data_IF_066369851329
#
_entry.id   IF_066369851329
#
_cell.length_a   1.000
_cell.length_b   1.000
_cell.length_c   1.000
_cell.angle_alpha   90.00
_cell.angle_beta   90.00
_cell.angle_gamma   90.00
#
_symmetry.space_group_name_H-M   'P 1'
#
loop_
_entity.id
_entity.type
_entity.pdbx_description
1 polymer ?
#
# COMPACT_ATOMS: atom_id res chain seq x y z
N UNK A 1 -3.94 -7.61 8.53
CA UNK A 1 -2.95 -8.17 7.10
C UNK A 1 -1.34 -7.68 7.63
N UNK A 2 -0.52 -8.84 7.53
CA UNK A 2 0.60 -8.24 7.79
C UNK A 2 1.26 -7.79 6.53
N UNK A 3 1.54 -6.69 6.13
CA UNK A 3 2.79 -5.45 5.72
C UNK A 3 4.24 -6.12 5.51
N UNK A 4 4.42 -6.39 4.47
CA UNK A 4 5.77 -6.01 4.18
C UNK A 4 6.34 -6.02 3.02
N UNK A 5 7.44 -5.41 2.62
CA UNK A 5 8.30 -4.39 1.68
C UNK A 5 8.70 -5.18 0.75
N UNK A 6 8.31 -5.56 -1.26
CA UNK A 6 9.07 -5.76 -1.90
C UNK A 6 10.68 -5.69 -2.53
N UNK A 7 10.66 -4.46 -1.95
CA UNK A 7 12.28 -4.26 -1.64
C UNK A 7 12.49 -2.91 -0.61
N UNK A 8 13.71 -3.34 0.31
CA UNK A 8 14.16 -2.56 1.17
C UNK A 8 14.25 -1.26 0.82
N UNK A 9 14.22 -0.48 -0.29
CA UNK A 9 14.36 1.19 -0.68
C UNK A 9 12.86 1.19 -0.08
N UNK A 10 11.75 0.58 -0.47
CA UNK A 10 10.25 1.29 -0.04
C UNK A 10 10.21 1.37 1.21
N UNK A 11 10.86 -0.28 2.14
CA UNK A 11 10.56 -0.03 3.63
C UNK A 11 11.27 1.23 4.44
N UNK A 12 11.85 2.03 3.98
CA UNK A 12 12.57 3.31 4.51
C UNK A 12 11.16 3.88 4.62
N UNK A 13 10.46 4.11 4.18
CA UNK A 13 8.82 4.80 4.36
C UNK A 13 8.50 4.72 5.61
N UNK A 14 8.88 3.66 6.48
CA UNK A 14 8.43 3.42 8.24
C UNK A 14 9.77 3.99 8.80
N UNK A 15 10.50 4.85 7.93
CA UNK A 15 11.82 5.17 9.24
C UNK A 15 11.90 6.60 8.72
N UNK A 16 13.11 7.34 9.07
CA UNK A 16 14.02 8.29 9.44
C UNK A 16 14.79 8.92 8.20
N UNK A 17 14.79 7.92 7.31
CA UNK A 17 15.24 7.63 6.04
C UNK A 17 14.18 8.22 4.98
N UNK A 18 12.99 8.23 5.33
CA UNK A 18 12.16 8.03 3.98
C UNK A 18 11.93 9.27 2.86
N UNK A 19 12.81 10.33 3.37
CA UNK A 19 13.29 11.02 2.74
C UNK A 19 14.24 11.11 0.99
N UNK A 20 14.49 9.98 1.75
CA UNK A 20 15.60 9.44 0.30
C UNK A 20 14.61 8.86 -0.57
N UNK A 21 13.04 8.42 -0.56
CA UNK A 21 12.51 7.94 -1.29
C UNK A 21 11.84 8.88 -2.30
N UNK A 22 12.22 10.56 -2.30
CA UNK A 22 11.97 11.54 -3.21
C UNK A 22 10.41 11.80 -3.49
N UNK A 23 9.75 11.22 -1.89
CA UNK A 23 8.55 11.33 -2.18
C UNK A 23 8.37 12.76 -1.02
N UNK A 24 7.32 14.02 -1.71
CA UNK A 24 6.59 14.77 -0.91
C UNK A 24 6.49 14.60 0.67
N UNK A 25 6.79 15.44 1.65
CA UNK A 25 6.91 15.04 3.46
C UNK A 25 5.04 14.38 3.77
N UNK A 26 4.25 15.44 2.58
CA UNK A 26 2.99 15.43 3.17
C UNK A 26 2.72 13.72 2.86
N UNK A 27 2.97 12.99 1.34
CA UNK A 27 2.78 11.93 1.20
C UNK A 27 3.47 11.20 1.77
N UNK A 28 4.69 11.24 2.47
CA UNK A 28 5.31 9.88 3.40
C UNK A 28 4.27 9.95 4.82
N UNK A 29 3.78 11.04 5.61
CA UNK A 29 2.75 11.15 6.31
C UNK A 29 1.57 10.39 6.15
N UNK A 30 1.17 10.54 5.00
CA UNK A 30 -0.18 10.35 4.49
C UNK A 30 -0.08 8.67 4.22
N UNK A 31 1.12 8.24 3.53
CA UNK A 31 0.90 6.85 3.37
C UNK A 31 1.12 5.70 4.62
N UNK A 32 1.90 6.51 5.40
CA UNK A 32 1.93 5.93 6.54
C UNK A 32 0.97 5.21 7.06
N UNK A 33 0.14 6.67 7.04
CA UNK A 33 -1.55 5.98 7.65
C UNK A 33 -1.83 5.03 7.45
N UNK A 34 -2.05 5.38 5.63
CA UNK A 34 -2.39 3.88 4.96
C UNK A 34 -1.93 2.96 5.03
N UNK A 35 -0.73 2.48 5.83
CA UNK A 35 -0.06 1.09 6.02
C UNK A 35 -0.40 0.58 7.03
N UNK A 36 -0.61 1.75 8.10
CA UNK A 36 -1.36 1.04 9.66
C UNK A 36 -2.54 0.88 9.16
N UNK A 37 -3.40 1.62 8.32
CA UNK A 37 -5.34 0.81 7.71
C UNK A 37 -5.20 -0.58 7.28
N UNK A 38 -3.94 -0.85 6.47
CA UNK A 38 -3.57 -2.15 5.36
C UNK A 38 -3.57 -3.12 6.57
N UNK A 39 -2.28 -2.93 7.90
CA UNK A 39 -2.32 -3.88 8.90
C UNK A 39 -3.52 -4.10 9.90
N UNK A 40 -4.37 -2.99 9.87
CA UNK A 40 -5.43 -3.20 10.76
C UNK A 40 -6.65 -3.72 10.09
N UNK A 41 -6.77 -3.70 9.03
CA UNK A 41 -7.50 -4.88 7.59
C UNK A 41 -7.62 -6.56 8.51
N UNK A 42 -8.65 -6.97 8.82
CA UNK A 42 -8.90 -8.41 8.67
C UNK A 42 -8.27 -9.25 7.02
N UNK A 43 -8.30 -8.77 6.41
CA UNK A 43 -8.90 -9.20 4.73
C UNK A 43 -9.14 -8.20 3.75
N UNK A 44 -8.87 -8.37 2.46
CA UNK A 44 -9.52 -7.58 1.30
C UNK A 44 -10.57 -7.05 1.10
N UNK A 45 -11.66 -7.71 1.89
CA UNK A 45 -12.92 -7.60 2.49
C UNK A 45 -12.94 -5.74 3.26
N UNK A 46 -12.11 -5.87 4.27
CA UNK A 46 -11.84 -4.93 5.08
C UNK A 46 -11.22 -3.34 4.12
N UNK A 47 -10.45 -3.65 3.36
CA UNK A 47 -10.20 -2.65 2.33
C UNK A 47 -11.30 -1.81 0.86
N UNK A 48 -12.15 -2.93 0.87
CA UNK A 48 -13.33 -2.57 0.01
C UNK A 48 -14.31 -1.89 0.82
N UNK A 49 -14.41 -2.32 1.88
CA UNK A 49 -15.24 -1.17 2.78
C UNK A 49 -14.93 0.10 3.26
N UNK A 50 -13.06 0.32 3.43
CA UNK A 50 -12.77 1.88 3.80
C UNK A 50 -13.02 2.37 2.42
N UNK A 51 -13.65 3.47 2.14
CA UNK A 51 -14.27 4.44 0.69
C UNK A 51 -13.26 5.41 1.01
N UNK A 52 -12.78 6.04 1.57
CA UNK A 52 -11.49 6.38 1.81
C UNK A 52 -9.88 5.77 1.22
N UNK A 53 -9.95 4.61 1.40
CA UNK A 53 -8.64 3.83 0.78
C UNK A 53 -9.06 4.37 -0.95
N UNK A 54 -10.32 4.12 -1.42
CA UNK A 54 -10.53 3.91 -2.75
C UNK A 54 -9.98 2.47 -3.56
N UNK A 55 -9.98 1.40 -2.76
CA UNK A 55 -9.33 0.29 -2.84
C UNK A 55 -9.31 -0.22 -4.52
N UNK A 56 -8.73 -0.58 -5.50
CA UNK A 56 -8.61 -1.00 -7.09
C UNK A 56 -7.75 -2.01 -7.27
N UNK A 57 -8.56 -2.67 -7.91
CA UNK A 57 -7.71 -3.99 -8.53
C UNK A 57 -7.27 -3.27 -10.09
N UNK A 58 -6.10 -3.66 -10.28
CA UNK A 58 -5.45 -3.31 -11.95
C UNK A 58 -6.01 -4.02 -12.64
N UNK A 59 -6.79 -3.86 -13.70
CA UNK A 59 -7.56 -4.07 -14.91
C UNK A 59 -6.83 -4.70 -16.13
N UNK A 60 -7.08 -5.73 -17.03
CA UNK A 60 -6.66 -6.39 -17.80
C UNK A 60 -5.00 -6.89 -17.42
N UNK A 61 -4.79 -7.09 -16.14
CA UNK A 61 -3.65 -7.99 -15.78
C UNK A 61 -3.85 -8.97 -15.01
N UNK A 62 -3.13 -10.04 -15.00
CA UNK A 62 -3.02 -11.06 -14.40
C UNK A 62 -1.90 -11.03 -13.05
N UNK A 63 -1.69 -10.21 -13.05
CA UNK A 63 -0.53 -9.71 -11.96
C UNK A 63 -0.70 -9.58 -10.53
N UNK A 64 -2.15 -9.76 -10.05
CA UNK A 64 -2.77 -9.34 -8.96
C UNK A 64 -2.33 -8.49 -7.72
N UNK A 65 -1.83 -7.21 -9.28
CA UNK A 65 -1.48 -5.93 -8.70
C UNK A 65 -2.91 -5.40 -7.83
N UNK A 66 -2.96 -5.17 -7.04
CA UNK A 66 -3.98 -3.74 -6.00
C UNK A 66 -3.01 -2.38 -5.40
N UNK A 67 -4.40 -1.35 -5.72
CA UNK A 67 -3.70 -0.28 -5.02
C UNK A 67 -4.96 0.19 -4.08
N UNK A 68 -4.06 1.23 -3.51
CA UNK A 68 -5.16 2.15 -2.50
C UNK A 68 -4.59 4.23 -2.55
N UNK A 69 -5.81 4.22 -2.41
CA UNK A 69 -5.34 5.80 -2.96
C UNK A 69 -4.56 6.50 -1.15
N UNK A 70 -3.54 7.50 -1.30
CA UNK A 70 -2.80 8.20 -0.41
C UNK A 70 -3.18 9.37 -0.54
N UNK A 71 -3.36 9.93 -1.83
CA UNK A 71 -4.09 11.30 -1.90
C UNK A 71 -4.56 11.41 -3.23
N UNK A 72 -5.06 12.59 -3.75
CA UNK A 72 -5.43 12.81 -5.53
C UNK A 72 -4.22 12.18 -6.71
N UNK A 73 -3.21 12.23 -5.96
CA UNK A 73 -2.01 11.94 -6.78
C UNK A 73 -1.35 10.76 -7.00
N UNK A 74 -1.18 10.13 -5.62
CA UNK A 74 -0.01 9.17 -5.15
C UNK A 74 -0.93 7.88 -4.52
N UNK A 75 -0.43 6.29 -5.12
CA UNK A 75 -0.86 5.24 -4.60
C UNK A 75 0.12 4.97 -3.93
N UNK A 76 -0.58 3.55 -2.91
CA UNK A 76 0.28 2.35 -2.85
C UNK A 76 -0.29 1.03 -3.56
N UNK A 77 0.49 0.66 -4.35
CA UNK A 77 0.50 -0.82 -4.98
C UNK A 77 1.05 -1.77 -4.39
N UNK A 78 0.09 -3.27 -4.23
CA UNK A 78 0.35 -4.85 -3.74
C UNK A 78 -0.29 -5.52 -3.62
N UNK A 79 0.27 -6.73 -3.83
CA UNK A 79 -0.07 -8.05 -3.79
C UNK A 79 -0.95 -8.49 -2.51
N UNK A 80 -1.66 -9.55 -2.27
CA UNK A 80 -2.34 -10.44 -0.97
C UNK A 80 -2.35 -11.98 -1.29
N UNK A 81 -1.42 -12.14 -0.45
CA UNK A 81 -0.81 -13.55 -0.38
C UNK A 81 -2.50 -14.30 0.04
N UNK A 82 -2.86 -14.98 -0.60
CA UNK A 82 -4.09 -16.16 0.09
C UNK A 82 -4.19 -17.09 0.51
N UNK A 83 -2.66 -17.63 0.76
CA UNK A 83 -2.67 -18.86 1.37
C UNK A 83 -1.80 -19.17 3.21
N UNK A 84 -2.10 -17.59 3.43
CA UNK A 84 -1.26 -17.53 4.72
C UNK A 84 -2.42 -17.29 5.72
N UNK A 85 -2.41 -17.00 6.97
CA UNK A 85 -3.19 -16.53 7.98
C UNK A 85 -2.92 -15.71 9.20
N UNK A 86 -2.64 -14.42 9.55
CA UNK A 86 -3.56 -13.63 8.36
C UNK A 86 -2.92 -13.13 6.86
N UNK A 87 -3.59 -12.67 5.95
CA UNK A 87 -2.88 -12.53 4.78
C UNK A 87 -2.14 -11.74 4.75
N UNK A 88 -1.04 -11.57 4.29
CA UNK A 88 0.12 -10.96 3.68
C UNK A 88 0.27 -10.08 2.81
N UNK A 89 0.54 -8.61 2.65
CA UNK A 89 0.15 -7.61 1.90
C UNK A 89 1.71 -7.41 1.71
N UNK A 90 2.03 -7.35 0.18
CA UNK A 90 3.32 -7.08 -0.26
C UNK A 90 3.63 -5.69 -0.89
N UNK A 91 3.77 -4.66 -0.74
CA UNK A 91 4.04 -3.41 -0.99
C UNK A 91 5.02 -3.47 -2.76
N UNK A 92 4.45 -3.33 -3.40
CA UNK A 92 5.17 -3.48 -4.25
C UNK A 92 5.93 -1.93 -4.77
N UNK A 93 5.43 -0.56 -4.91
CA UNK A 93 5.51 0.71 -4.79
C UNK A 93 4.26 1.19 -4.49
N UNK A 94 5.30 3.15 -4.29
CA UNK A 94 4.45 3.82 -3.59
C UNK A 94 4.85 5.31 -4.63
N UNK A 95 3.99 5.92 -5.04
CA UNK A 95 3.95 6.41 -6.63
C UNK A 95 2.72 7.28 -6.34
N UNK A 96 3.23 8.30 -8.05
CA UNK A 96 2.25 8.56 -8.55
C UNK A 96 1.85 7.88 -9.86
N UNK A 97 0.43 7.61 -9.66
CA UNK A 97 -0.06 6.82 -10.58
C UNK A 97 -0.93 7.11 -12.12
N UNK A 98 -0.88 8.84 -12.45
CA UNK A 98 -1.01 9.01 -13.10
C UNK A 98 -0.56 9.11 -14.85
#
# INVERSE_FOLDING_TARGET
MRVVFADKNLARILTDEAHKLGLPIAVIKAARNKLVQLEAAADERDLRNLKSLNYKKRQGSDDGIRSIRVNDQYRIQFTISDGERPPIVTITAIGDTH
#
